data_IF_302467090108
#
_entry.id   IF_302467090108
#
_cell.length_a   1.000
_cell.length_b   1.000
_cell.length_c   1.000
_cell.angle_alpha   90.00
_cell.angle_beta   90.00
_cell.angle_gamma   90.00
#
_symmetry.space_group_name_H-M   'P 1'
#
loop_
_entity.id
_entity.type
_entity.pdbx_description
1 polymer ?
#
# COMPACT_ATOMS: atom_id res chain seq x y z
N UNK A 1 21.67 -20.94 8.30
CA UNK A 1 21.62 -19.08 8.63
C UNK A 1 20.50 -18.90 8.05
N UNK A 2 19.64 -19.76 7.62
CA UNK A 2 18.08 -19.60 6.71
C UNK A 2 16.94 -19.23 7.61
N UNK A 3 17.13 -19.72 8.48
CA UNK A 3 15.91 -19.61 9.64
C UNK A 3 15.43 -18.11 9.84
N UNK A 4 16.36 -17.50 10.62
CA UNK A 4 15.94 -15.88 11.04
C UNK A 4 15.58 -15.35 9.71
N UNK A 5 16.24 -15.30 8.62
CA UNK A 5 15.63 -14.63 7.10
C UNK A 5 13.77 -14.61 6.94
N UNK A 6 13.63 -15.82 6.76
CA UNK A 6 11.90 -16.33 6.64
C UNK A 6 11.55 -15.72 7.60
N UNK A 7 11.51 -15.70 9.01
CA UNK A 7 10.95 -15.44 10.21
C UNK A 7 10.64 -14.15 10.14
N UNK A 8 11.97 -12.86 9.93
CA UNK A 8 11.75 -11.53 9.85
C UNK A 8 10.98 -11.52 8.77
N UNK A 9 10.90 -11.79 7.23
CA UNK A 9 10.10 -11.35 6.08
C UNK A 9 8.70 -11.77 6.57
N UNK A 10 8.26 -12.74 7.42
CA UNK A 10 6.85 -13.35 7.99
C UNK A 10 6.14 -11.77 8.60
N UNK A 11 7.06 -11.55 9.79
CA UNK A 11 6.58 -10.36 10.61
C UNK A 11 6.65 -8.94 10.01
N UNK A 12 7.35 -8.52 9.01
CA UNK A 12 7.58 -7.86 8.00
C UNK A 12 5.68 -8.13 7.14
N UNK A 13 5.88 -8.67 6.67
CA UNK A 13 4.60 -9.22 5.94
C UNK A 13 3.13 -9.20 7.26
N UNK A 14 3.06 -9.40 8.14
CA UNK A 14 1.75 -9.61 8.78
C UNK A 14 2.06 -7.70 9.61
N UNK A 15 3.04 -6.98 9.61
CA UNK A 15 2.96 -5.72 10.28
C UNK A 15 2.17 -5.03 9.00
N UNK A 16 2.84 -5.27 8.18
CA UNK A 16 2.27 -4.98 6.73
C UNK A 16 0.57 -4.86 6.06
N UNK A 17 0.20 -6.36 6.26
CA UNK A 17 -1.22 -6.63 6.55
C UNK A 17 -1.82 -5.98 7.17
N UNK A 18 -1.72 -5.44 8.54
CA UNK A 18 -2.09 -4.90 9.85
C UNK A 18 -2.49 -3.74 9.42
N UNK A 19 -1.28 -2.74 9.21
CA UNK A 19 -1.38 -1.60 8.88
C UNK A 19 -1.99 -1.95 7.39
N UNK A 20 -2.23 -2.03 6.68
CA UNK A 20 -2.87 -2.00 5.16
C UNK A 20 -4.27 -1.56 5.80
N UNK A 21 -4.88 -2.21 6.51
CA UNK A 21 -6.29 -2.13 7.04
C UNK A 21 -6.96 -0.90 7.47
N UNK A 22 -5.89 -0.33 8.53
CA UNK A 22 -6.04 1.18 9.06
C UNK A 22 -5.76 2.10 7.84
N UNK A 23 -4.56 1.94 6.65
CA UNK A 23 -4.62 2.32 5.98
C UNK A 23 -5.31 2.98 5.24
N UNK A 24 -6.53 1.70 4.42
CA UNK A 24 -7.75 2.06 3.60
C UNK A 24 -8.81 2.37 4.31
N UNK A 25 -8.92 2.39 5.65
CA UNK A 25 -9.49 3.36 6.30
C UNK A 25 -9.34 4.71 6.04
N UNK A 26 -7.91 4.84 6.52
CA UNK A 26 -7.73 6.53 6.77
C UNK A 26 -7.46 7.01 5.06
N UNK A 27 -7.13 6.48 3.90
CA UNK A 27 -7.37 6.83 2.90
C UNK A 27 -9.03 7.38 2.12
N UNK A 28 -9.76 6.62 2.34
CA UNK A 28 -11.18 6.27 2.74
C UNK A 28 -11.76 8.18 2.98
N UNK A 29 -11.40 8.00 4.23
CA UNK A 29 -11.85 9.37 5.34
C UNK A 29 -11.18 10.22 4.50
N UNK A 30 -9.87 10.45 4.17
CA UNK A 30 -9.05 11.50 3.71
C UNK A 30 -9.37 11.72 2.50
N UNK A 31 -10.05 10.79 1.28
CA UNK A 31 -10.72 11.11 -0.23
C UNK A 31 -11.78 11.71 0.14
N UNK A 32 -12.93 11.40 1.57
CA UNK A 32 -14.13 11.56 1.57
C UNK A 32 -14.27 13.52 1.76
N UNK A 33 -13.27 14.07 2.89
CA UNK A 33 -12.73 14.74 3.37
C UNK A 33 -11.76 15.86 2.44
N UNK A 34 -11.82 15.50 1.21
CA UNK A 34 -10.31 16.05 0.51
C UNK A 34 -8.93 16.42 1.30
N UNK A 35 -8.87 15.80 2.25
CA UNK A 35 -7.80 16.05 3.08
C UNK A 35 -6.30 15.65 2.36
N UNK A 36 -5.57 16.62 1.28
CA UNK A 36 -5.03 15.92 0.55
C UNK A 36 -3.72 16.06 1.25
N UNK A 37 -3.17 16.98 2.41
CA UNK A 37 -2.36 16.00 3.19
C UNK A 37 -2.27 14.56 3.72
N UNK A 38 -3.41 14.07 4.41
CA UNK A 38 -3.58 12.56 5.02
C UNK A 38 -3.51 11.98 3.40
N UNK A 39 -4.19 12.07 2.32
CA UNK A 39 -3.75 11.09 1.22
C UNK A 39 -2.66 11.08 0.79
N UNK A 40 -1.98 12.45 0.65
CA UNK A 40 -0.17 12.49 0.62
C UNK A 40 0.89 11.38 1.39
N UNK A 41 0.36 11.53 2.63
CA UNK A 41 0.91 10.54 3.55
C UNK A 41 0.32 9.26 3.79
N UNK A 42 -0.64 8.83 3.41
CA UNK A 42 -0.82 7.27 2.70
C UNK A 42 -0.39 6.58 1.60
N UNK A 43 -0.29 7.28 0.80
CA UNK A 43 0.08 6.97 -0.41
C UNK A 43 2.11 6.72 -0.33
N UNK A 44 2.32 7.84 0.41
CA UNK A 44 4.32 7.76 0.57
C UNK A 44 4.17 6.19 1.30
N UNK A 45 3.64 6.04 2.48
CA UNK A 45 4.06 5.14 3.25
C UNK A 45 3.65 3.46 2.91
N UNK A 46 2.67 3.75 1.78
CA UNK A 46 2.16 3.03 1.26
C UNK A 46 3.44 2.58 0.07
N UNK A 47 3.93 2.94 -0.56
CA UNK A 47 4.68 3.29 -1.59
C UNK A 47 6.62 2.35 -1.30
N UNK A 48 6.81 2.80 0.14
CA UNK A 48 7.90 2.19 1.32
C UNK A 48 7.35 0.88 1.40
N UNK A 49 6.40 0.72 1.68
CA UNK A 49 5.45 -0.80 2.19
C UNK A 49 6.12 -1.79 0.96
N UNK A 50 5.29 -1.21 -0.13
CA UNK A 50 5.00 -1.88 -1.64
C UNK A 50 6.65 -2.14 -2.33
N UNK A 51 7.52 -1.29 -2.27
CA UNK A 51 9.16 -1.65 -2.30
C UNK A 51 9.72 -2.50 -1.89
N UNK A 52 9.87 -2.19 -0.11
CA UNK A 52 10.16 -3.27 0.58
C UNK A 52 9.90 -4.73 0.64
N UNK A 53 8.30 -4.90 0.02
CA UNK A 53 7.65 -6.18 0.17
C UNK A 53 7.79 -6.68 -1.73
N UNK A 54 8.81 -5.93 -2.44
CA UNK A 54 9.04 -6.27 -3.67
C UNK A 54 7.87 -5.92 -4.63
N UNK A 55 6.77 -5.26 -4.32
CA UNK A 55 5.99 -4.77 -5.47
C UNK A 55 6.53 -3.39 -6.12
N UNK A 56 6.80 -3.55 -7.30
CA UNK A 56 7.38 -1.69 -7.88
C UNK A 56 6.48 -1.41 -8.52
N UNK A 57 5.45 -2.40 -9.01
CA UNK A 57 4.18 -1.96 -10.06
C UNK A 57 3.40 -1.00 -8.77
N UNK A 58 3.08 -1.38 -7.86
CA UNK A 58 2.41 -0.78 -6.69
C UNK A 58 2.96 0.55 -6.04
N UNK A 59 4.04 -0.02 -5.62
CA UNK A 59 4.80 1.12 -5.21
C UNK A 59 5.08 2.70 -6.65
N UNK A 60 5.04 1.98 -7.74
CA UNK A 60 5.03 3.38 -8.37
C UNK A 60 3.83 3.85 -8.74
N UNK A 61 2.62 3.15 -8.68
CA UNK A 61 1.37 4.29 -8.64
C UNK A 61 0.50 4.79 -7.07
N UNK A 62 1.50 4.36 -6.51
CA UNK A 62 1.89 4.94 -4.92
C UNK A 62 2.44 6.51 -5.41
N UNK A 63 3.47 6.55 -5.96
CA UNK A 63 4.37 7.55 -6.65
C UNK A 63 3.31 8.75 -7.08
N UNK A 64 3.12 8.17 -8.09
CA UNK A 64 1.54 8.74 -8.94
C UNK A 64 0.48 9.37 -7.94
N UNK A 65 0.13 8.52 -7.07
CA UNK A 65 -0.91 9.27 -6.42
C UNK A 65 -0.40 10.29 -5.49
N UNK A 66 0.60 9.90 -4.77
CA UNK A 66 1.15 10.61 -3.62
C UNK A 66 1.92 12.19 -4.56
N UNK A 67 2.11 12.26 -6.39
CA UNK A 67 2.16 13.72 -6.96
C UNK A 67 0.86 14.01 -6.89
N UNK A 68 -0.26 13.33 -7.55
CA UNK A 68 -1.54 13.93 -7.54
C UNK A 68 -2.30 14.60 -5.99
N UNK A 69 -1.92 13.63 -5.12
CA UNK A 69 -2.44 14.37 -3.88
C UNK A 69 -1.62 15.70 -3.26
N UNK A 70 0.04 15.89 -3.98
CA UNK A 70 0.93 17.19 -3.34
C UNK A 70 -0.02 18.07 -4.12
N UNK A 71 -0.17 17.75 -5.50
CA UNK A 71 -0.57 19.02 -6.26
C UNK A 71 -2.44 19.32 -6.32
N UNK A 72 -2.92 18.80 -5.46
CA UNK A 72 -4.09 18.99 -4.95
C UNK A 72 -5.45 18.31 -6.33
N UNK A 73 -4.88 17.26 -6.95
CA UNK A 73 -5.87 16.62 -7.93
C UNK A 73 -6.75 15.72 -7.71
N UNK A 74 -7.73 16.07 -7.29
CA UNK A 74 -8.52 14.99 -6.77
C UNK A 74 -9.25 14.26 -7.61
N UNK A 75 -9.39 15.17 -9.07
CA UNK A 75 -9.85 14.43 -10.29
C UNK A 75 -9.08 13.09 -10.76
N UNK A 76 -7.54 13.42 -10.74
CA UNK A 76 -6.60 12.38 -10.94
C UNK A 76 -6.35 11.54 -9.99
N UNK A 77 -6.37 11.74 -8.57
CA UNK A 77 -6.37 10.53 -7.41
C UNK A 77 -8.00 9.59 -7.41
N UNK A 78 -8.89 9.96 -7.92
CA UNK A 78 -10.46 9.64 -8.29
C UNK A 78 -10.02 8.98 -9.51
N UNK A 79 -9.45 9.22 -10.09
CA UNK A 79 -9.50 8.06 -11.68
C UNK A 79 -8.22 6.90 -11.41
N UNK A 80 -7.20 7.06 -10.56
CA UNK A 80 -5.88 6.16 -10.07
C UNK A 80 -6.67 5.30 -9.03
N UNK A 81 -7.80 5.39 -8.08
CA UNK A 81 -8.44 4.48 -7.23
C UNK A 81 -8.78 3.40 -7.24
N UNK A 82 -9.06 3.27 -8.39
CA UNK A 82 -10.15 1.50 -9.00
C UNK A 82 -9.02 0.63 -9.09
N UNK A 83 -7.76 1.64 -9.64
CA UNK A 83 -6.39 0.48 -10.28
C UNK A 83 -5.66 0.35 -9.09
N UNK A 84 -5.51 0.95 -8.18
CA UNK A 84 -4.53 1.12 -6.81
C UNK A 84 -5.07 -0.11 -5.81
N UNK A 85 -7.06 0.02 -5.97
CA UNK A 85 -7.53 -1.22 -5.04
C UNK A 85 -7.50 -2.07 -5.86
N UNK A 86 -7.27 -2.64 -6.55
CA UNK A 86 -7.21 -3.70 -7.52
C UNK A 86 -5.91 -4.21 -7.42
N UNK A 87 -5.16 -3.50 -7.40
CA UNK A 87 -3.12 -3.56 -7.50
C UNK A 87 -2.74 -3.89 -5.88
N UNK A 88 -3.37 -3.20 -4.58
CA UNK A 88 -3.47 -3.56 -3.43
C UNK A 88 -4.28 -4.81 -2.91
N UNK A 89 -5.35 -4.83 -3.59
CA UNK A 89 -5.91 -6.75 -3.48
C UNK A 89 -5.06 -7.63 -4.03
N UNK A 90 -4.67 -7.36 -4.94
CA UNK A 90 -3.55 -8.37 -5.94
C UNK A 90 -2.52 -8.62 -4.72
N UNK A 91 -1.66 -7.20 -4.42
CA UNK A 91 -0.50 -7.69 -3.66
C UNK A 91 -0.75 -8.21 -2.32
N UNK A 92 -2.02 -8.09 -1.36
CA UNK A 92 -2.45 -8.73 -0.30
C UNK A 92 -2.35 -10.15 -0.60
N UNK A 93 -2.83 -10.49 -1.23
CA UNK A 93 -3.51 -11.82 -1.81
C UNK A 93 -2.23 -12.71 -1.80
N UNK A 94 -1.20 -11.91 -2.84
CA UNK A 94 0.18 -13.12 -3.19
C UNK A 94 0.90 -12.86 -2.14
N UNK A 95 1.12 -11.98 -0.76
CA UNK A 95 1.33 -12.09 0.29
C UNK A 95 0.89 -12.95 1.51
N UNK A 96 -0.22 -13.51 1.06
CA UNK A 96 -1.12 -14.02 2.00
C UNK A 96 -0.56 -15.52 1.18
N UNK A 97 -0.64 -15.93 0.19
CA UNK A 97 -0.20 -17.13 -0.48
C UNK A 97 1.12 -17.35 0.03
N UNK A 98 2.29 -15.88 0.23
CA UNK A 98 3.62 -16.18 0.00
C UNK A 98 3.76 -16.99 1.87
N UNK A 99 3.10 -16.81 2.51
CA UNK A 99 3.01 -16.99 4.17
C UNK A 99 2.66 -18.77 4.33
N UNK A 100 1.40 -18.74 4.01
CA UNK A 100 1.00 -20.34 3.21
C UNK A 100 1.68 -21.24 3.16
N UNK A 101 2.32 -20.69 1.88
CA UNK A 101 3.22 -21.81 1.41
C UNK A 101 4.62 -21.80 2.05
N UNK A 102 5.12 -21.99 3.08
CA UNK A 102 5.86 -21.69 3.89
C UNK A 102 5.82 -22.41 5.31
N UNK A 103 4.27 -22.26 5.39
CA UNK A 103 4.13 -23.57 6.93
C UNK A 103 4.09 -24.70 6.26
#
# INVERSE_FOLDING_TARGET
MASGDLSFKQELIDVYLRDLTQMKRQLSKAFSERDFVSLKRVFHTLKSNAKVLGSDSLSALCLVLEKASEGKDLKRVASLLPEFSSQVKMHERDLKKSIKGLS
#
